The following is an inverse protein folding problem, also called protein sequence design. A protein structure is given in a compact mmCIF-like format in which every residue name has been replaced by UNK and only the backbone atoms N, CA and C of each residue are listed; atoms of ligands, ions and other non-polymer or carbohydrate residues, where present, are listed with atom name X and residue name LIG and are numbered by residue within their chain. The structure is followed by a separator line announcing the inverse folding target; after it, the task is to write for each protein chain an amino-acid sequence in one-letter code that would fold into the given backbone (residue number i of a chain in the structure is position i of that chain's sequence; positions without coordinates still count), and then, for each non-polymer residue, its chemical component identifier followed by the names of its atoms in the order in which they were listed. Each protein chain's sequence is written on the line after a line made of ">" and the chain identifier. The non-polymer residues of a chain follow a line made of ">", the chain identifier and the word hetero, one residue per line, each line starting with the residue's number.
data_IF_708461870544
#
_entry.id   IF_708461870544
#
_cell.length_a   1.000
_cell.length_b   1.000
_cell.length_c   1.000
_cell.angle_alpha   90.00
_cell.angle_beta   90.00
_cell.angle_gamma   90.00
#
_symmetry.space_group_name_H-M   'P 1'
#
loop_
_entity.id
_entity.type
_entity.pdbx_description
1 polymer ?
#
# COMPACT_ATOMS: atom_id res chain seq x y z
N UNK A 1 9.64 -13.87 18.46
CA UNK A 1 9.99 -13.16 17.05
C UNK A 1 8.95 -13.10 16.01
N UNK A 2 8.40 -12.45 15.46
CA UNK A 2 7.81 -12.60 14.17
C UNK A 2 8.61 -13.21 13.52
N UNK A 3 8.00 -14.29 12.39
CA UNK A 3 8.83 -14.89 11.11
C UNK A 3 8.62 -13.66 9.50
N UNK A 4 9.56 -13.97 8.93
CA UNK A 4 9.19 -13.32 7.44
C UNK A 4 8.23 -13.65 7.12
N UNK A 5 8.02 -14.90 7.41
CA UNK A 5 7.16 -15.83 6.69
C UNK A 5 5.28 -15.58 7.24
N UNK A 6 5.24 -14.85 8.82
CA UNK A 6 4.30 -14.51 9.72
C UNK A 6 4.02 -13.10 8.54
N UNK A 7 4.93 -12.34 8.79
CA UNK A 7 4.46 -11.20 8.94
C UNK A 7 4.57 -11.32 6.84
N UNK A 8 4.83 -11.80 6.25
CA UNK A 8 4.18 -11.59 4.67
C UNK A 8 2.69 -12.41 4.56
N UNK A 9 2.32 -12.82 5.24
CA UNK A 9 0.63 -14.07 5.43
C UNK A 9 -0.30 -12.76 5.73
N UNK A 10 0.51 -11.88 7.19
CA UNK A 10 -0.59 -10.77 7.54
C UNK A 10 -0.53 -9.45 6.21
N UNK A 11 0.39 -9.20 5.82
CA UNK A 11 0.60 -8.63 4.25
C UNK A 11 -0.36 -9.17 3.15
N UNK A 12 -0.16 -10.77 2.93
CA UNK A 12 -1.31 -10.76 1.72
C UNK A 12 -2.28 -10.80 2.23
N UNK A 13 -2.87 -10.95 3.39
CA UNK A 13 -4.06 -10.42 3.96
C UNK A 13 -4.58 -9.03 3.82
N UNK A 14 -3.76 -8.01 3.78
CA UNK A 14 -4.15 -7.07 3.48
C UNK A 14 -4.48 -6.41 2.02
N UNK A 15 -3.51 -6.85 1.56
CA UNK A 15 -3.46 -6.69 0.08
C UNK A 15 -4.59 -7.46 -1.10
N UNK A 16 -5.34 -8.85 -0.10
CA UNK A 16 -6.23 -9.20 -0.63
C UNK A 16 -7.43 -8.56 -0.50
N UNK A 17 -7.23 -8.28 0.94
CA UNK A 17 -8.58 -7.34 1.50
C UNK A 17 -8.86 -6.07 0.56
N UNK A 18 -7.37 -5.15 0.41
CA UNK A 18 -7.26 -4.07 -0.40
C UNK A 18 -7.82 -4.43 -1.92
N UNK A 19 -7.53 -4.98 -2.42
CA UNK A 19 -8.12 -5.65 -3.96
C UNK A 19 -9.52 -5.82 -3.90
N UNK A 20 -10.04 -6.70 -3.09
CA UNK A 20 -11.22 -6.92 -3.63
C UNK A 20 -12.65 -6.00 -3.17
N UNK A 21 -12.40 -5.06 -2.32
CA UNK A 21 -12.96 -3.91 -1.58
C UNK A 21 -12.94 -2.90 -3.10
N UNK A 22 -11.48 -2.51 -3.50
CA UNK A 22 -11.02 -1.75 -4.59
C UNK A 22 -11.85 -2.07 -5.82
N UNK A 23 -11.79 -3.25 -5.89
CA UNK A 23 -12.13 -4.30 -7.36
C UNK A 23 -14.09 -4.34 -7.33
N UNK A 24 -14.45 -4.47 -6.02
CA UNK A 24 -15.94 -4.68 -5.50
C UNK A 24 -17.02 -3.31 -5.59
N UNK A 25 -15.58 -2.17 -5.98
CA UNK A 25 -16.17 -0.82 -6.37
C UNK A 25 -16.49 -0.50 -7.93
N UNK A 26 -15.75 -1.13 -9.12
CA UNK A 26 -15.76 -0.87 -10.16
C UNK A 26 -15.20 0.40 -9.86
N UNK A 27 -14.52 1.00 -11.25
CA UNK A 27 -14.25 2.30 -11.88
C UNK A 27 -15.19 3.43 -11.43
N UNK A 28 -16.08 3.46 -11.46
CA UNK A 28 -16.93 4.80 -11.08
C UNK A 28 -16.47 5.10 -9.59
N UNK A 29 -17.06 3.88 -8.93
CA UNK A 29 -17.34 4.29 -6.69
C UNK A 29 -15.67 4.36 -6.25
N UNK A 30 -14.47 3.72 -7.37
CA UNK A 30 -13.19 3.73 -6.76
C UNK A 30 -12.09 5.05 -7.07
N UNK A 31 -12.96 5.59 -8.01
CA UNK A 31 -12.34 7.37 -8.33
C UNK A 31 -12.56 7.60 -7.18
N UNK A 32 -14.00 7.88 -6.68
CA UNK A 32 -14.83 9.26 -6.33
C UNK A 32 -14.46 8.89 -4.57
N UNK A 33 -14.31 10.33 -4.73
CA UNK A 33 -13.56 10.97 -3.14
C UNK A 33 -14.55 11.23 -2.36
N UNK A 34 -14.70 10.78 -0.61
CA UNK A 34 -15.83 11.73 0.45
C UNK A 34 -15.84 12.96 -0.22
N UNK A 35 -16.70 13.58 0.23
CA UNK A 35 -17.26 14.77 0.61
C UNK A 35 -16.83 15.23 1.94
N UNK A 36 -15.49 14.96 2.15
CA UNK A 36 -14.67 15.17 3.17
C UNK A 36 -13.38 15.94 3.23
N UNK A 37 -12.99 16.94 3.80
CA UNK A 37 -11.53 17.65 3.25
C UNK A 37 -10.36 16.63 3.72
N UNK A 38 -9.18 16.58 2.96
CA UNK A 38 -8.18 15.61 2.67
C UNK A 38 -9.00 14.47 2.51
N UNK A 39 -9.70 13.93 1.84
CA UNK A 39 -10.17 12.17 1.93
C UNK A 39 -9.78 11.97 0.57
N UNK A 40 -9.15 10.83 0.56
CA UNK A 40 -8.15 10.67 -0.83
C UNK A 40 -9.87 9.15 -1.37
N UNK A 41 -9.28 9.02 -2.77
CA UNK A 41 -10.14 7.62 -3.49
C UNK A 41 -9.98 6.25 -3.08
N UNK A 42 -10.78 5.51 -2.89
CA UNK A 42 -9.96 4.28 -3.07
C UNK A 42 -9.15 3.55 -3.56
N UNK A 43 -9.11 4.57 -5.05
CA UNK A 43 -8.47 4.06 -6.01
C UNK A 43 -6.72 4.81 -5.65
N UNK A 44 -6.93 5.96 -5.13
CA UNK A 44 -5.85 6.65 -4.85
C UNK A 44 -4.60 5.99 -3.56
N UNK A 45 -5.70 5.32 -2.68
CA UNK A 45 -5.21 4.76 -1.25
C UNK A 45 -4.57 3.55 -1.77
N UNK A 46 -5.44 2.76 -2.81
CA UNK A 46 -4.31 1.60 -3.46
C UNK A 46 -3.20 2.19 -4.41
N UNK A 47 -3.18 2.92 -4.98
CA UNK A 47 -1.96 3.52 -5.24
C UNK A 47 -1.06 3.68 -4.48
N UNK A 48 -1.49 4.28 -3.44
CA UNK A 48 -0.35 4.44 -2.54
C UNK A 48 0.09 3.09 -1.90
N UNK A 49 -0.76 2.20 -1.37
CA UNK A 49 0.09 0.81 -1.14
C UNK A 49 0.86 0.17 -1.48
N UNK A 50 0.55 0.45 -3.27
CA UNK A 50 1.43 0.11 -4.15
C UNK A 50 2.53 0.65 -4.49
N UNK A 51 2.80 1.92 -4.05
CA UNK A 51 4.37 2.61 -3.63
C UNK A 51 5.03 2.44 -2.34
N UNK A 52 4.18 2.08 -1.26
CA UNK A 52 4.57 1.84 -0.31
C UNK A 52 5.60 0.13 -0.56
N UNK A 53 4.43 -0.76 -0.92
CA UNK A 53 5.58 -2.15 -1.07
C UNK A 53 6.68 -1.80 -2.17
N UNK A 54 6.31 -0.94 -3.69
CA UNK A 54 7.68 -0.84 -4.06
C UNK A 54 8.75 -0.23 -3.08
N UNK A 55 8.80 1.10 -2.95
CA UNK A 55 9.67 1.44 -1.88
C UNK A 55 10.08 0.65 -0.94
N UNK A 56 9.61 0.27 -0.15
CA UNK A 56 9.95 -0.35 1.18
C UNK A 56 10.10 -2.08 1.20
N UNK A 57 9.56 -2.37 0.35
CA UNK A 57 10.28 -3.88 -0.27
C UNK A 57 11.33 -3.90 -0.98
N UNK A 58 10.89 -3.40 -2.56
CA UNK A 58 11.77 -3.38 -3.43
C UNK A 58 13.19 -2.44 -3.37
N UNK A 59 13.47 -1.30 -2.96
CA UNK A 59 14.27 0.03 -2.69
C UNK A 59 15.02 -0.47 -1.19
N UNK A 60 13.55 -0.57 0.04
CA UNK A 60 14.47 -0.39 1.48
C UNK A 60 15.44 -1.70 1.76
N UNK A 61 13.72 -2.90 1.29
CA UNK A 61 14.77 -3.99 1.46
C UNK A 61 15.73 -4.88 0.73
N UNK A 62 14.52 -5.18 -0.77
CA UNK A 62 15.59 -5.49 -2.16
C UNK A 62 16.42 -4.47 -2.35
N UNK A 63 16.74 -3.67 -2.10
CA UNK A 63 18.23 -2.70 -2.42
C UNK A 63 18.21 -2.81 -3.96
N UNK A 64 16.54 -2.39 -4.65
CA UNK A 64 16.81 -2.26 -6.12
C UNK A 64 16.81 -0.55 -6.14
N UNK A 65 16.93 -0.03 -7.32
CA UNK A 65 16.79 1.53 -7.67
C UNK A 65 15.07 1.89 -7.92
N UNK A 66 14.33 2.75 -6.95
CA UNK A 66 12.95 2.53 -7.00
C UNK A 66 12.96 4.45 -6.98
N UNK A 67 12.70 5.29 -7.59
CA UNK A 67 12.30 6.52 -7.58
C UNK A 67 10.65 6.46 -7.13
N UNK A 68 10.06 7.19 -6.07
CA UNK A 68 9.16 7.34 -5.30
C UNK A 68 8.44 8.99 -5.14
N UNK A 69 6.88 9.04 -6.20
CA UNK A 69 6.42 9.84 -6.03
C UNK A 69 5.37 10.07 -5.29
N UNK A 70 5.07 10.52 -3.59
CA UNK A 70 4.37 9.85 -3.22
C UNK A 70 2.93 10.71 -3.21
N UNK A 71 3.26 12.31 -4.02
CA UNK A 71 1.90 13.14 -3.98
C UNK A 71 1.58 12.41 -5.51
N UNK A 72 1.97 12.03 -5.92
CA UNK A 72 0.87 11.14 -7.22
C UNK A 72 0.45 9.95 -7.29
N UNK A 73 0.69 9.37 -5.99
CA UNK A 73 0.12 7.92 -5.75
C UNK A 73 -1.06 8.55 -5.01
N UNK A 74 -1.80 9.58 -4.34
CA UNK A 74 -2.71 10.26 -4.08
C UNK A 74 -3.34 10.78 -4.80
N UNK A 75 -2.78 11.50 -6.15
CA UNK A 75 -3.62 12.02 -6.91
C UNK A 75 -3.83 11.30 -8.38
N UNK A 76 -3.65 10.04 -8.10
CA UNK A 76 -3.70 8.43 -9.24
C UNK A 76 -5.39 8.36 -9.27
N UNK A 77 -5.96 8.24 -10.71
CA UNK A 77 -7.04 7.97 -10.90
C UNK A 77 -7.01 7.23 -12.23
N UNK A 78 -7.65 5.94 -12.45
CA UNK A 78 -7.75 4.95 -13.55
C UNK A 78 -8.79 3.83 -13.65
N UNK A 79 -8.93 3.28 -14.34
CA UNK A 79 -9.35 2.11 -14.40
C UNK A 79 -8.66 0.76 -13.10
N UNK A 80 -9.77 0.57 -12.80
CA UNK A 80 -9.48 -0.40 -11.80
C UNK A 80 -8.64 -1.82 -11.93
N UNK A 81 -8.74 -2.77 -12.75
CA UNK A 81 -8.59 -3.66 -13.21
C UNK A 81 -6.55 -3.71 -13.57
N UNK A 82 -6.47 -2.34 -14.32
CA UNK A 82 -4.95 -2.24 -14.48
C UNK A 82 -3.95 -2.03 -13.00
N UNK A 83 -4.96 -1.19 -12.10
CA UNK A 83 -4.02 -1.11 -10.73
C UNK A 83 -4.25 -2.63 -9.90
N UNK A 84 -5.15 -3.40 -9.84
CA UNK A 84 -4.67 -4.83 -9.50
C UNK A 84 -4.10 -5.13 -9.90
N UNK A 85 -3.74 -5.64 -11.06
CA UNK A 85 -2.41 -6.45 -11.93
C UNK A 85 -1.19 -5.96 -11.45
N UNK A 86 -0.79 -4.49 -11.49
CA UNK A 86 -0.14 -4.06 -10.74
C UNK A 86 0.31 -3.96 -9.33
N UNK A 87 -0.34 -4.46 -8.45
CA UNK A 87 -0.53 -4.63 -7.03
C UNK A 87 -0.23 -5.61 -7.03
N UNK A 88 -0.84 -6.76 -7.62
CA UNK A 88 -0.59 -8.32 -7.95
C UNK A 88 0.50 -8.82 -8.03
N UNK A 89 1.20 -8.21 -9.22
CA UNK A 89 2.46 -7.68 -9.58
C UNK A 89 3.31 -7.30 -8.48
N UNK A 90 3.68 -6.29 -7.69
CA UNK A 90 4.25 -5.98 -6.38
C UNK A 90 4.41 -6.88 -5.63
N UNK A 91 3.41 -7.54 -5.61
CA UNK A 91 2.77 -8.52 -4.43
C UNK A 91 4.57 -9.75 -4.47
N UNK A 92 4.38 -10.03 -5.63
CA UNK A 92 5.40 -11.01 -6.28
C UNK A 92 6.60 -10.64 -6.02
N UNK A 93 6.76 -9.17 -6.27
CA UNK A 93 8.18 -8.61 -6.22
C UNK A 93 8.56 -8.48 -5.10
N UNK A 94 7.42 -8.27 -3.67
CA UNK A 94 8.30 -8.13 -2.60
C UNK A 94 8.52 -9.70 -1.87
N UNK A 95 7.33 -10.47 -2.80
CA UNK A 95 8.03 -11.98 -2.25
C UNK A 95 8.99 -12.31 -2.14
N UNK A 96 9.85 -11.73 -3.34
CA UNK A 96 11.11 -12.23 -3.76
C UNK A 96 12.13 -10.99 -3.20
N UNK A 97 12.02 -10.16 -3.26
CA UNK A 97 12.52 -9.19 -2.29
C UNK A 97 12.63 -9.53 -0.84
N UNK A 98 12.44 -10.41 -0.25
CA UNK A 98 12.02 -11.07 1.14
C UNK A 98 12.56 -12.18 1.26
N UNK A 99 13.18 -12.88 0.32
CA UNK A 99 13.38 -14.34 0.21
C UNK A 99 14.73 -14.56 1.37
N UNK A 100 15.67 -13.72 1.20
CA UNK A 100 16.69 -14.21 2.26
C UNK A 100 16.09 -14.42 3.56
N UNK A 101 15.18 -13.64 4.10
CA UNK A 101 14.14 -13.89 5.23
C UNK A 101 15.21 -13.51 6.79
N UNK A 102 16.31 -12.60 5.89
CA UNK A 102 16.90 -12.18 7.72
C UNK A 102 16.38 -10.74 7.97
N UNK A 103 15.35 -11.04 8.90
CA UNK A 103 14.42 -9.64 9.24
C UNK A 103 15.53 -8.70 10.01
N UNK A 104 16.53 -9.36 10.90
CA UNK A 104 17.83 -8.43 11.50
C UNK A 104 18.78 -7.62 10.46
N UNK A 105 19.14 -8.05 9.53
CA UNK A 105 20.17 -7.22 8.37
C UNK A 105 19.21 -5.96 8.29
N UNK A 106 20.55 -4.96 8.29
CA UNK A 106 20.40 -3.41 8.18
C UNK A 106 19.59 -3.71 6.24
N UNK A 107 19.32 -2.37 6.03
CA UNK A 107 18.17 -1.94 5.06
C UNK A 107 19.48 -2.48 3.75
N UNK A 108 18.92 -2.42 2.69
CA UNK A 108 20.40 -2.39 1.10
C UNK A 108 19.96 -0.96 0.75
N UNK A 109 18.76 -0.56 0.66
CA UNK A 109 18.50 0.28 0.02
C UNK A 109 18.97 1.89 0.84
N UNK A 110 19.43 3.47 0.79
CA UNK A 110 19.46 4.08 1.10
C UNK A 110 18.05 4.53 2.00
N UNK A 111 17.84 4.91 3.37
CA UNK A 111 16.88 4.97 3.73
C UNK A 111 16.74 7.08 3.97
N UNK A 112 15.72 7.75 4.14
CA UNK A 112 15.74 8.88 4.84
C UNK A 112 15.93 9.37 5.90
N UNK A 113 17.33 10.31 6.31
CA UNK A 113 17.96 10.19 7.68
C UNK A 113 16.49 10.09 8.95
N UNK A 114 15.19 11.10 8.87
CA UNK A 114 14.59 10.70 9.94
C UNK A 114 14.25 9.20 9.66
N UNK A 115 13.75 8.66 8.91
CA UNK A 115 12.91 7.19 8.71
C UNK A 115 14.62 6.37 9.28
N UNK A 116 15.58 6.88 9.04
CA UNK A 116 16.59 5.81 9.82
C UNK A 116 16.77 5.69 11.34
N UNK A 117 16.66 7.00 12.09
CA UNK A 117 16.10 6.93 13.11
C UNK A 117 15.13 6.03 13.65
N UNK A 118 14.14 5.77 12.81
CA UNK A 118 12.80 5.13 13.64
C UNK A 118 12.94 3.42 13.25
N UNK A 119 12.16 2.77 13.99
CA UNK A 119 12.04 1.08 13.95
C UNK A 119 12.43 0.65 12.21
N UNK A 120 11.58 1.60 11.29
CA UNK A 120 10.85 1.24 10.34
C UNK A 120 12.09 1.46 9.12
N UNK A 121 13.33 1.84 9.65
CA UNK A 121 14.32 2.79 8.60
C UNK A 121 15.59 1.53 9.36
N UNK A 122 15.84 0.60 10.44
CA UNK A 122 16.79 0.24 11.12
C UNK A 122 17.30 -1.07 10.35
N UNK A 123 16.06 -1.81 10.22
CA UNK A 123 16.28 -3.31 10.07
C UNK A 123 15.20 -3.13 8.42
N UNK A 124 15.80 -4.64 7.76
CA UNK A 124 14.45 -5.08 6.97
C UNK A 124 13.74 -5.38 7.49
N UNK A 125 13.47 -6.01 8.69
CA UNK A 125 12.17 -6.78 9.49
C UNK A 125 11.14 -5.30 10.02
N UNK A 126 11.85 -4.07 10.56
CA UNK A 126 11.75 -2.95 10.95
C UNK A 126 10.37 -2.38 9.51
N UNK A 127 11.15 -2.76 8.27
CA UNK A 127 10.43 -2.19 7.13
C UNK A 127 9.42 -3.24 6.41
N UNK A 128 9.49 -4.41 6.59
CA UNK A 128 8.61 -5.31 6.67
C UNK A 128 7.32 -4.98 7.21
N UNK A 129 7.25 -4.45 8.67
CA UNK A 129 6.44 -3.98 9.87
C UNK A 129 5.54 -3.04 9.52
N UNK A 130 6.74 -1.86 9.33
CA UNK A 130 5.56 -1.22 8.47
C UNK A 130 5.07 -0.85 7.41
N UNK A 131 4.99 -2.04 5.87
CA UNK A 131 4.76 -2.42 4.73
C UNK A 131 3.27 -3.00 5.12
N UNK A 132 3.45 -3.72 6.15
CA UNK A 132 1.95 -4.32 6.97
C UNK A 132 1.09 -3.38 7.68
N UNK A 133 1.75 -2.33 8.13
CA UNK A 133 1.40 -1.07 9.34
C UNK A 133 0.36 -0.28 7.99
N UNK A 134 1.03 0.27 6.84
CA UNK A 134 0.25 0.83 6.07
C UNK A 134 -1.03 -0.16 5.30
N UNK A 135 -0.52 -1.24 4.64
CA UNK A 135 -1.56 -1.81 4.16
C UNK A 135 -2.87 -2.08 5.07
N UNK A 136 -2.23 -2.74 6.22
CA UNK A 136 -3.41 -3.38 7.11
C UNK A 136 -4.50 -1.77 7.12
N UNK A 137 -3.67 -0.46 7.98
CA UNK A 137 -4.78 0.87 8.36
C UNK A 137 -5.22 1.81 7.12
N UNK A 138 -4.49 1.16 5.48
CA UNK A 138 -5.51 2.13 4.77
C UNK A 138 -6.57 0.69 3.91
N UNK A 139 -6.34 -0.49 4.31
CA UNK A 139 -7.30 -1.35 4.16
C UNK A 139 -8.82 -0.97 4.94
N UNK A 140 -8.47 -0.99 6.19
CA UNK A 140 -9.78 -0.36 7.11
C UNK A 140 -10.02 0.97 6.64
N UNK A 141 -9.36 2.00 6.33
CA UNK A 141 -9.82 3.34 5.08
C UNK A 141 -10.48 2.99 4.24
N UNK A 142 -10.04 1.57 3.29
CA UNK A 142 -10.83 1.78 2.22
C UNK A 142 -12.31 0.98 2.30
N UNK A 143 -12.44 0.24 3.15
CA UNK A 143 -13.30 -0.56 3.32
C UNK A 143 -14.30 0.39 4.24
N UNK A 144 -14.00 1.54 4.84
CA UNK A 144 -14.65 2.27 5.38
C UNK A 144 -15.32 3.48 4.20
N UNK A 145 -14.75 3.67 3.42
CA UNK A 145 -14.90 4.80 2.29
C UNK A 145 -15.92 3.69 1.51
N UNK A 146 -15.90 2.75 1.07
CA UNK A 146 -16.90 1.79 0.30
C UNK A 146 -17.70 1.85 0.84
N UNK A 147 -17.92 1.48 2.29
CA UNK A 147 -19.57 1.75 2.71
C UNK A 147 -20.28 2.73 2.49
N UNK A 148 -19.20 4.03 2.83
CA UNK A 148 -20.21 5.67 2.55
C UNK A 148 -20.20 5.57 0.84
N UNK A 149 -19.56 5.21 0.25
CA UNK A 149 -19.52 5.42 -1.11
C UNK A 149 -20.76 4.87 -1.92
N UNK A 150 -21.29 3.43 -1.34
CA UNK A 150 -22.28 2.40 -1.67
C UNK A 150 -23.80 3.15 -1.51
N UNK A 151 -23.26 3.66 0.06
CA UNK A 151 -24.69 4.39 0.64
C UNK A 151 -25.44 5.18 -0.32
N UNK A 152 -26.80 5.46 -0.24
CA UNK A 152 -27.78 6.17 -1.22
C UNK A 152 -27.63 7.27 -1.17
N UNK A 153 -27.31 7.96 0.03
CA UNK A 153 -27.42 9.43 0.72
C UNK A 153 -26.55 10.15 1.06
N UNK A 154 -25.34 9.40 0.91
CA UNK A 154 -23.98 10.29 1.26
C UNK A 154 -23.50 10.83 -0.51
N UNK A 155 -23.02 12.15 0.06
CA UNK A 155 -22.62 13.10 -1.32
C UNK A 155 -20.88 12.92 -1.68
N UNK A 156 -20.81 12.62 -2.84
CA UNK A 156 -18.95 12.38 -3.19
C UNK A 156 -18.75 13.19 -4.24
N UNK A 157 -17.44 13.40 -4.43
CA UNK A 157 -16.60 14.24 -4.82
C UNK A 157 -16.41 13.83 -6.48
N UNK A 158 -16.51 14.77 -7.67
CA UNK A 158 -15.74 13.69 -8.77
C UNK A 158 -14.71 13.04 -8.10
N UNK A 159 -13.52 12.36 -9.55
CA UNK A 159 -12.82 12.27 -9.20
C UNK A 159 -11.58 13.30 -9.49
N UNK A 160 -10.33 13.72 -9.36
CA UNK A 160 -10.06 14.98 -9.14
C UNK A 160 -9.08 14.78 -10.49
#
# INVERSE_FOLDING_TARGET
>A
MISVDDAMWFIDEAIDGLIDVVGGLGDDLANRRLDVPGSNSPYAVLSHCLGVMEYWGGHVIGGRAIERDRDAEFRASGPVAPLIERTAAARSRLAADVADRDPVAPPRGKVQPDDALMALGRTRGGALIHIYEELAQHRGQVEVSADVLRAPWVRTLPPG
#
